data_IF_378196556236
#
_entry.id   IF_378196556236
#
_cell.length_a   1.000
_cell.length_b   1.000
_cell.length_c   1.000
_cell.angle_alpha   90.00
_cell.angle_beta   90.00
_cell.angle_gamma   90.00
#
_symmetry.space_group_name_H-M   'P 1'
#
loop_
_entity.id
_entity.type
_entity.pdbx_description
1 polymer ?
#
# COMPACT_ATOMS: atom_id res chain seq x y z
N UNK A 1 25.46 27.84 -9.00
CA UNK A 1 25.49 26.14 -8.47
C UNK A 1 24.10 26.10 -7.85
N UNK A 2 23.06 25.50 -8.33
CA UNK A 2 21.87 24.83 -7.26
C UNK A 2 22.37 23.89 -7.06
N UNK A 3 22.27 23.03 -5.92
CA UNK A 3 22.28 21.75 -5.60
C UNK A 3 20.75 20.93 -5.77
N UNK A 4 21.15 20.63 -6.89
CA UNK A 4 19.79 19.66 -7.19
C UNK A 4 19.43 18.51 -6.32
N UNK A 5 19.16 18.40 -5.04
CA UNK A 5 19.12 17.10 -4.05
C UNK A 5 18.11 15.95 -4.84
N UNK A 6 18.33 15.44 -5.80
CA UNK A 6 17.66 14.60 -6.29
C UNK A 6 17.63 13.42 -4.96
N UNK A 7 17.15 13.44 -4.24
CA UNK A 7 16.85 11.77 -3.05
C UNK A 7 16.16 11.19 -4.29
N UNK A 8 16.85 10.69 -4.76
CA UNK A 8 16.68 9.31 -5.20
C UNK A 8 16.59 7.97 -3.95
N UNK A 9 15.63 8.30 -3.33
CA UNK A 9 14.73 7.18 -2.60
C UNK A 9 14.23 5.96 -3.17
N UNK A 10 15.04 4.88 -3.08
CA UNK A 10 14.50 3.68 -2.61
C UNK A 10 14.11 2.88 -4.12
N UNK A 11 15.07 2.39 -5.02
CA UNK A 11 14.69 1.06 -5.44
C UNK A 11 15.01 -0.04 -4.74
N UNK A 12 13.70 -0.85 -4.52
CA UNK A 12 13.10 -1.86 -3.56
C UNK A 12 11.69 -2.47 -3.81
N UNK A 13 10.88 -1.40 -4.14
CA UNK A 13 9.08 -1.94 -4.11
C UNK A 13 8.90 -1.40 -5.70
N UNK A 14 9.63 -0.92 -6.35
CA UNK A 14 9.23 -0.14 -8.12
C UNK A 14 8.00 -1.25 -8.59
N UNK A 15 7.63 -2.17 -8.84
CA UNK A 15 6.91 -2.97 -9.27
C UNK A 15 5.44 -2.77 -8.60
N UNK A 16 5.24 -2.17 -7.62
CA UNK A 16 4.05 -2.04 -7.35
C UNK A 16 3.70 -0.16 -7.34
N UNK A 17 2.99 -0.32 -8.48
CA UNK A 17 2.06 1.11 -8.99
C UNK A 17 1.99 2.08 -7.90
N UNK A 18 2.57 2.98 -8.19
CA UNK A 18 2.13 4.39 -6.88
C UNK A 18 0.66 4.23 -6.42
N UNK A 19 -0.35 3.85 -6.88
CA UNK A 19 -1.39 3.89 -6.98
C UNK A 19 -1.56 2.79 -5.81
N UNK A 20 -1.09 1.76 -6.15
CA UNK A 20 -1.24 0.03 -5.10
C UNK A 20 -0.73 0.53 -3.87
N UNK A 21 0.74 1.07 -3.99
CA UNK A 21 1.36 1.29 -2.13
C UNK A 21 0.49 2.51 -1.74
N UNK A 22 -0.44 3.63 -2.20
CA UNK A 22 -1.24 4.42 -1.88
C UNK A 22 -2.13 3.82 -0.96
N UNK A 23 -3.01 2.90 -1.69
CA UNK A 23 -4.32 2.12 -1.21
C UNK A 23 -3.63 1.16 -0.09
N UNK A 24 -2.53 0.96 -0.21
CA UNK A 24 -2.00 -0.32 0.63
C UNK A 24 -2.11 0.18 2.15
N UNK A 25 -1.48 1.45 2.04
CA UNK A 25 -0.99 2.36 3.45
C UNK A 25 -2.48 3.29 3.72
N UNK A 26 -2.96 3.78 2.69
CA UNK A 26 -4.45 3.95 3.60
C UNK A 26 -5.15 2.48 4.07
N UNK A 27 -5.30 1.50 3.41
CA UNK A 27 -5.84 0.70 4.30
C UNK A 27 -5.33 0.21 5.51
N UNK A 28 -3.91 0.41 5.69
CA UNK A 28 -3.24 -0.50 6.29
C UNK A 28 -3.35 0.77 7.85
N UNK A 29 -3.72 2.02 7.70
CA UNK A 29 -3.61 3.46 8.73
C UNK A 29 -4.95 3.41 9.24
N UNK A 30 -5.70 2.45 8.73
CA UNK A 30 -7.16 2.15 9.52
C UNK A 30 -7.48 1.08 9.94
N UNK A 31 -6.96 -0.26 9.29
CA UNK A 31 -7.05 -1.51 9.88
C UNK A 31 -5.93 -1.67 10.91
N UNK A 32 -4.79 -1.06 10.90
CA UNK A 32 -3.69 -0.90 11.92
C UNK A 32 -2.73 -1.77 12.67
N UNK A 33 -3.34 -3.14 12.40
CA UNK A 33 -2.45 -4.13 13.19
C UNK A 33 -1.57 -5.29 12.20
N UNK A 34 -2.38 -4.43 10.57
CA UNK A 34 -1.87 -5.78 9.41
C UNK A 34 -0.16 -4.84 9.03
N UNK A 35 0.25 -5.97 8.08
CA UNK A 35 1.30 -5.77 7.48
C UNK A 35 0.89 -5.71 5.94
N UNK A 36 1.61 -4.81 5.38
CA UNK A 36 1.21 -4.59 4.28
C UNK A 36 1.63 -6.09 2.88
N UNK A 37 2.08 -6.62 3.32
CA UNK A 37 1.82 -8.18 3.20
C UNK A 37 0.42 -8.23 3.07
N UNK A 38 -0.04 -8.60 4.33
CA UNK A 38 -1.50 -8.79 4.62
C UNK A 38 -2.62 -8.31 3.79
N UNK A 39 -2.17 -7.40 3.78
CA UNK A 39 -3.18 -5.96 3.13
C UNK A 39 -2.57 -6.41 1.40
N UNK A 40 -2.46 -6.77 1.19
CA UNK A 40 -1.54 -6.62 -0.73
C UNK A 40 -2.12 -8.36 -1.18
N UNK A 41 -2.19 -9.10 -0.22
CA UNK A 41 -2.80 -10.53 -0.47
C UNK A 41 -4.73 -10.02 -0.24
N UNK A 42 -5.04 -9.63 0.46
CA UNK A 42 -6.36 -9.10 0.72
C UNK A 42 -6.87 -8.10 -0.05
N UNK A 43 -6.08 -7.74 -0.75
CA UNK A 43 -6.54 -6.60 -1.84
C UNK A 43 -6.73 -7.55 -3.18
N UNK A 44 -5.36 -8.29 -2.94
CA UNK A 44 -5.17 -9.34 -4.72
C UNK A 44 -6.95 -10.43 -4.50
N UNK A 45 -7.49 -10.40 -3.45
CA UNK A 45 -8.38 -11.11 -3.04
C UNK A 45 -9.86 -10.41 -3.36
N UNK A 46 -9.94 -9.25 -2.95
CA UNK A 46 -11.08 -8.65 -3.36
C UNK A 46 -10.87 -7.42 -4.54
N UNK A 47 -10.05 -8.47 -5.76
CA UNK A 47 -10.02 -7.77 -7.41
C UNK A 47 -9.44 -6.39 -7.35
N UNK A 48 -8.44 -5.83 -6.07
CA UNK A 48 -8.33 -5.08 -5.76
C UNK A 48 -8.75 -3.75 -5.92
N UNK A 49 -9.88 -4.06 -5.10
CA UNK A 49 -10.84 -2.89 -4.44
C UNK A 49 -10.02 -2.49 -2.91
N UNK A 50 -9.87 -1.28 -2.68
CA UNK A 50 -9.37 -0.66 -1.25
C UNK A 50 -10.55 -0.48 -0.60
N UNK A 51 -11.93 -0.52 -0.74
CA UNK A 51 -13.42 -0.83 -0.02
C UNK A 51 -13.28 -1.81 1.11
N UNK A 52 -13.36 -3.04 -0.54
CA UNK A 52 -13.60 -4.68 -0.18
C UNK A 52 -12.75 -5.28 0.87
N UNK A 53 -11.22 -4.29 0.76
CA UNK A 53 -10.19 -5.17 1.25
C UNK A 53 -10.47 -4.58 2.85
N UNK A 54 -10.49 -3.46 2.96
CA UNK A 54 -10.64 -2.63 4.53
C UNK A 54 -11.87 -3.07 5.04
N UNK A 55 -12.72 -3.33 3.94
CA UNK A 55 -14.31 -4.07 5.28
C UNK A 55 -13.75 -5.50 6.02
N UNK A 56 -13.04 -6.12 4.74
CA UNK A 56 -12.72 -7.30 4.78
C UNK A 56 -11.70 -7.92 6.29
N UNK A 57 -10.25 -6.62 6.37
CA UNK A 57 -9.85 -6.40 7.25
C UNK A 57 -10.35 -6.32 8.59
N UNK A 58 -11.08 -5.38 8.85
CA UNK A 58 -12.29 -4.95 9.81
C UNK A 58 -13.35 -5.52 10.18
N UNK A 59 -13.97 -6.82 9.69
CA UNK A 59 -14.67 -7.79 9.96
C UNK A 59 -13.60 -9.15 10.33
N UNK A 60 -12.80 -9.38 9.96
CA UNK A 60 -11.60 -10.24 10.93
C UNK A 60 -11.30 -10.30 12.34
#
# INVERSE_FOLDING_TARGET
>A
MVPVSRTEGATGTHLLSAKVRKTIQSIKEIVGDHSEADIYVALRETNMDPNETTQKLLNQ
#
